data_IF_593014447305
#
_entry.id   IF_593014447305
#
_cell.length_a   1.000
_cell.length_b   1.000
_cell.length_c   1.000
_cell.angle_alpha   90.00
_cell.angle_beta   90.00
_cell.angle_gamma   90.00
#
_symmetry.space_group_name_H-M   'P 1'
#
loop_
_entity.id
_entity.type
_entity.pdbx_description
1 polymer ?
#
# COMPACT_ATOMS: atom_id res chain seq x y z
N UNK A 1 -3.28 -3.55 -37.56
CA UNK A 1 -3.51 -3.71 -36.12
C UNK A 1 -2.76 -4.70 -34.93
N UNK A 2 -2.93 -3.60 -34.10
CA UNK A 2 -2.40 -4.07 -33.10
C UNK A 2 -2.45 -5.17 -31.88
N UNK A 3 -1.43 -5.88 -31.79
CA UNK A 3 -1.84 -7.00 -30.37
C UNK A 3 -2.44 -6.47 -29.32
N UNK A 4 -3.78 -6.72 -29.26
CA UNK A 4 -4.40 -5.90 -27.33
C UNK A 4 -3.37 -6.72 -26.52
N UNK A 5 -2.86 -5.81 -25.25
CA UNK A 5 -2.17 -6.84 -23.66
C UNK A 5 -2.63 -7.61 -23.78
N UNK A 6 -2.46 -8.61 -23.23
CA UNK A 6 -3.02 -9.76 -22.61
C UNK A 6 -2.92 -9.09 -20.85
N UNK A 7 -4.04 -8.88 -20.57
CA UNK A 7 -4.24 -8.92 -19.00
C UNK A 7 -4.01 -9.79 -18.43
N UNK A 8 -2.53 -10.18 -17.35
CA UNK A 8 -2.09 -11.53 -16.60
C UNK A 8 -3.75 -12.20 -16.03
N UNK A 9 -3.75 -13.12 -16.88
CA UNK A 9 -5.32 -14.27 -16.29
C UNK A 9 -4.85 -14.79 -14.74
N UNK A 10 -5.56 -13.77 -14.31
CA UNK A 10 -5.70 -14.14 -13.08
C UNK A 10 -6.44 -15.66 -12.66
N UNK A 11 -6.00 -16.46 -11.64
CA UNK A 11 -6.67 -17.98 -11.75
C UNK A 11 -8.63 -17.89 -11.80
N UNK A 12 -9.06 -18.55 -12.61
CA UNK A 12 -10.42 -19.23 -12.82
C UNK A 12 -10.96 -19.69 -11.70
N UNK A 13 -10.51 -19.80 -10.72
CA UNK A 13 -10.51 -20.80 -9.40
C UNK A 13 -10.42 -20.19 -8.11
N UNK A 14 -11.64 -19.18 -7.50
CA UNK A 14 -11.79 -18.69 -6.36
C UNK A 14 -11.18 -19.64 -5.42
N UNK A 15 -10.41 -19.31 -4.42
CA UNK A 15 -9.95 -19.49 -3.38
C UNK A 15 -11.24 -20.08 -2.46
N UNK A 16 -11.61 -21.42 -1.70
CA UNK A 16 -12.79 -21.50 -0.62
C UNK A 16 -11.81 -21.35 0.20
N UNK A 17 -10.39 -21.43 0.90
CA UNK A 17 -9.53 -21.51 1.83
C UNK A 17 -8.24 -20.98 1.47
N UNK A 18 -7.29 -20.48 2.28
CA UNK A 18 -6.13 -19.82 1.35
C UNK A 18 -5.40 -21.47 1.06
N UNK A 19 -4.98 -21.03 -0.05
CA UNK A 19 -4.47 -22.44 -0.50
C UNK A 19 -5.42 -23.34 -1.07
N UNK A 20 -6.73 -23.21 -1.13
CA UNK A 20 -7.43 -24.65 -1.63
C UNK A 20 -8.88 -23.89 -2.68
N UNK A 21 -8.33 -24.20 -3.84
CA UNK A 21 -9.94 -23.45 -4.89
C UNK A 21 -10.73 -24.04 -4.04
N UNK A 22 -11.65 -23.63 -4.78
CA UNK A 22 -13.64 -23.57 -5.08
C UNK A 22 -13.70 -25.03 -6.01
N UNK A 23 -13.42 -24.74 -7.14
CA UNK A 23 -13.22 -26.19 -7.90
C UNK A 23 -12.69 -26.96 -8.02
N UNK A 24 -12.88 -28.23 -8.65
CA UNK A 24 -11.64 -29.65 -8.41
C UNK A 24 -11.48 -29.35 -9.68
N UNK A 25 -10.02 -30.09 -10.29
CA UNK A 25 -9.59 -30.40 -11.24
C UNK A 25 -10.62 -30.30 -12.41
N UNK A 26 -11.24 -31.42 -12.14
CA UNK A 26 -12.28 -31.90 -13.47
C UNK A 26 -13.40 -30.97 -13.64
N UNK A 27 -14.08 -29.88 -12.75
CA UNK A 27 -14.65 -29.26 -12.69
C UNK A 27 -13.72 -27.66 -13.60
N UNK A 28 -12.27 -27.89 -13.75
CA UNK A 28 -12.21 -26.35 -14.12
C UNK A 28 -11.36 -27.01 -15.43
N UNK A 29 -11.02 -28.25 -15.83
CA UNK A 29 -10.98 -28.60 -17.09
C UNK A 29 -12.33 -28.30 -18.33
N UNK A 30 -13.44 -28.43 -17.89
CA UNK A 30 -14.74 -27.86 -18.59
C UNK A 30 -14.49 -26.27 -18.46
N UNK A 31 -14.72 -25.79 -17.38
CA UNK A 31 -14.76 -24.41 -17.38
C UNK A 31 -13.10 -23.66 -17.74
N UNK A 32 -12.60 -23.91 -18.38
CA UNK A 32 -11.86 -23.69 -19.06
C UNK A 32 -11.51 -23.56 -20.51
N UNK A 33 -12.13 -25.07 -21.04
CA UNK A 33 -12.16 -24.94 -22.34
C UNK A 33 -11.68 -25.90 -22.49
N UNK A 34 -10.39 -26.36 -21.83
CA UNK A 34 -9.66 -27.47 -22.03
C UNK A 34 -9.40 -28.40 -22.76
N UNK A 35 -10.70 -29.04 -22.86
CA UNK A 35 -11.17 -30.71 -23.63
C UNK A 35 -11.36 -30.01 -24.88
N UNK A 36 -11.90 -28.66 -25.22
CA UNK A 36 -12.09 -28.65 -26.55
C UNK A 36 -11.01 -28.61 -27.50
N UNK A 37 -10.14 -27.69 -26.73
CA UNK A 37 -8.61 -27.68 -27.15
C UNK A 37 -7.89 -29.30 -27.67
N UNK A 38 -8.19 -29.93 -26.21
CA UNK A 38 -7.60 -31.44 -26.75
C UNK A 38 -8.21 -32.24 -27.39
N UNK A 39 -9.16 -32.21 -27.96
CA UNK A 39 -10.50 -33.26 -28.94
C UNK A 39 -9.80 -32.11 -30.54
N UNK A 40 -9.55 -30.56 -30.49
CA UNK A 40 -9.20 -30.35 -31.50
C UNK A 40 -7.86 -30.65 -32.00
N UNK A 41 -7.09 -31.08 -31.37
CA UNK A 41 -5.82 -31.76 -31.20
C UNK A 41 -5.34 -33.49 -31.16
N UNK A 42 -6.78 -33.72 -31.61
CA UNK A 42 -6.54 -35.35 -31.71
C UNK A 42 -6.15 -36.28 -30.48
N UNK A 43 -7.00 -35.71 -29.17
CA UNK A 43 -6.84 -35.84 -27.97
C UNK A 43 -5.34 -35.81 -27.27
N UNK A 44 -4.43 -35.15 -27.66
CA UNK A 44 -2.77 -34.25 -27.14
C UNK A 44 -2.99 -32.81 -26.90
N UNK A 45 -3.04 -32.22 -25.68
CA UNK A 45 -2.62 -30.94 -25.49
C UNK A 45 -1.17 -30.72 -26.65
N UNK A 46 -1.16 -29.50 -27.48
CA UNK A 46 -0.63 -28.55 -27.92
C UNK A 46 0.63 -28.71 -27.17
N UNK A 47 1.93 -29.04 -27.37
CA UNK A 47 3.34 -29.31 -26.47
C UNK A 47 3.83 -27.68 -27.53
N UNK A 48 4.96 -27.62 -26.88
CA UNK A 48 5.13 -26.25 -27.44
C UNK A 48 7.23 -27.43 -27.23
N UNK A 49 7.96 -27.06 -28.12
CA UNK A 49 9.09 -27.92 -28.01
C UNK A 49 9.71 -26.59 -27.65
N UNK A 50 10.96 -26.24 -26.38
CA UNK A 50 11.69 -25.86 -26.35
C UNK A 50 12.77 -24.67 -27.81
N UNK A 51 12.26 -23.50 -27.97
CA UNK A 51 12.64 -22.87 -29.26
C UNK A 51 14.10 -22.42 -27.98
N UNK A 52 15.49 -22.12 -28.96
CA UNK A 52 16.76 -21.38 -28.54
C UNK A 52 16.38 -19.71 -28.69
N UNK A 53 16.51 -19.67 -27.70
CA UNK A 53 16.43 -18.00 -27.25
C UNK A 53 17.21 -17.28 -27.98
N UNK A 54 16.31 -16.63 -29.10
CA UNK A 54 17.06 -15.23 -29.40
C UNK A 54 17.29 -14.09 -28.48
N UNK A 55 18.52 -13.81 -29.26
CA UNK A 55 19.11 -12.46 -27.97
C UNK A 55 18.47 -11.04 -28.31
N UNK A 56 18.79 -10.76 -26.57
CA UNK A 56 17.48 -9.28 -26.52
C UNK A 56 17.94 -8.41 -27.22
N UNK A 57 16.68 -7.82 -27.74
CA UNK A 57 17.19 -5.83 -28.65
C UNK A 57 17.16 -5.22 -27.55
N UNK A 58 17.89 -4.08 -27.84
CA UNK A 58 18.09 -2.68 -27.00
C UNK A 58 16.80 -2.64 -26.61
N UNK A 59 16.38 -1.87 -25.39
CA UNK A 59 15.66 -1.10 -24.75
C UNK A 59 14.90 -0.22 -25.23
N UNK A 60 13.57 -0.31 -26.14
CA UNK A 60 12.35 0.52 -26.56
C UNK A 60 11.83 1.74 -25.48
N UNK A 61 12.01 2.74 -25.58
CA UNK A 61 11.34 3.28 -24.65
C UNK A 61 9.93 3.16 -24.51
N UNK A 62 9.55 3.30 -22.74
CA UNK A 62 8.10 2.92 -22.76
C UNK A 62 7.03 3.31 -23.53
N UNK A 63 6.40 2.26 -24.13
CA UNK A 63 4.87 2.49 -24.65
C UNK A 63 3.74 3.12 -24.46
N UNK A 64 4.06 3.42 -22.95
CA UNK A 64 2.94 3.80 -22.34
C UNK A 64 3.06 5.07 -21.68
N UNK A 65 1.89 5.83 -22.11
CA UNK A 65 1.75 7.23 -21.24
C UNK A 65 1.48 6.75 -19.98
N UNK A 66 1.50 7.49 -18.47
CA UNK A 66 0.99 7.13 -17.22
C UNK A 66 -0.27 7.98 -17.50
N UNK A 67 -1.92 6.67 -17.15
CA UNK A 67 -2.64 6.96 -17.34
C UNK A 67 -3.13 7.82 -16.74
N UNK A 68 -3.86 9.16 -16.94
CA UNK A 68 -4.20 10.20 -16.10
C UNK A 68 -5.53 9.60 -15.05
N UNK A 69 -5.98 8.09 -15.41
CA UNK A 69 -6.95 7.87 -14.36
C UNK A 69 -6.62 6.80 -13.28
N UNK A 70 -5.70 6.78 -12.84
CA UNK A 70 -4.91 6.21 -11.70
C UNK A 70 -5.81 7.61 -10.60
N UNK A 71 -6.54 7.15 -9.19
CA UNK A 71 -7.24 7.90 -8.31
C UNK A 71 -5.88 8.08 -7.64
N UNK A 72 -5.33 9.62 -7.95
CA UNK A 72 -4.35 10.17 -7.51
C UNK A 72 -4.76 10.60 -5.84
N UNK A 73 -3.85 10.09 -5.06
CA UNK A 73 -4.37 10.25 -3.55
C UNK A 73 -4.21 11.86 -3.37
N UNK A 74 -5.41 12.32 -2.17
CA UNK A 74 -5.23 14.13 -2.12
C UNK A 74 -3.92 14.38 -1.58
N UNK A 75 -2.47 13.62 -1.31
CA UNK A 75 -1.63 14.00 -0.74
C UNK A 75 -0.80 13.05 -1.26
N UNK A 76 0.44 13.64 -1.82
CA UNK A 76 1.76 12.87 -2.02
C UNK A 76 2.83 12.53 -0.53
N UNK A 77 2.25 11.60 -0.13
CA UNK A 77 2.88 11.25 1.24
C UNK A 77 3.82 9.97 1.18
N UNK A 78 4.75 10.11 -0.19
CA UNK A 78 5.78 8.66 -0.42
C UNK A 78 7.28 9.09 0.52
N UNK A 79 7.39 10.25 0.30
CA UNK A 79 8.31 10.51 1.67
C UNK A 79 8.36 10.35 2.98
N UNK A 80 6.98 10.20 3.83
CA UNK A 80 6.66 9.42 5.17
C UNK A 80 7.08 8.04 5.02
N UNK A 81 8.28 7.55 5.52
CA UNK A 81 8.56 6.13 5.30
C UNK A 81 8.65 5.92 7.20
N UNK A 82 8.63 5.21 7.47
CA UNK A 82 9.17 4.48 8.97
C UNK A 82 10.56 4.83 9.54
N UNK A 83 11.28 5.06 8.28
CA UNK A 83 12.61 5.30 8.12
C UNK A 83 12.93 7.01 9.17
N UNK A 84 11.74 8.05 8.53
CA UNK A 84 11.20 8.90 8.78
C UNK A 84 11.20 9.46 10.29
N UNK A 85 10.45 8.56 11.02
CA UNK A 85 10.22 8.71 12.20
C UNK A 85 10.70 8.16 13.29
N UNK A 86 11.82 7.20 12.69
CA UNK A 86 13.00 6.56 13.75
C UNK A 86 13.25 7.49 15.01
N UNK A 87 13.48 7.07 15.87
CA UNK A 87 13.92 7.77 17.44
C UNK A 87 15.21 7.84 17.11
N UNK A 88 15.90 9.08 17.02
CA UNK A 88 17.57 9.01 17.18
C UNK A 88 17.68 8.50 18.91
N UNK A 89 18.51 7.64 18.74
CA UNK A 89 18.91 7.11 20.17
C UNK A 89 20.34 7.65 20.98
N UNK A 90 20.15 8.04 21.68
CA UNK A 90 21.66 8.82 22.16
C UNK A 90 22.29 7.58 22.56
N UNK A 91 23.69 8.10 21.89
CA UNK A 91 24.66 7.04 21.54
C UNK A 91 25.08 6.69 23.16
N UNK A 92 25.11 5.51 24.01
CA UNK A 92 25.41 5.12 25.43
C UNK A 92 27.08 5.50 25.78
N UNK A 93 27.02 6.50 26.21
CA UNK A 93 28.48 6.80 26.79
C UNK A 93 28.56 5.64 28.10
N UNK A 94 29.52 5.47 28.33
CA UNK A 94 29.94 4.20 29.65
C UNK A 94 29.40 5.55 30.96
N UNK A 95 28.53 4.70 31.51
CA UNK A 95 27.58 4.95 32.68
C UNK A 95 28.57 5.24 33.66
N UNK A 96 28.79 6.69 34.69
CA UNK A 96 29.13 7.07 36.07
C UNK A 96 27.85 7.51 36.40
N UNK A 97 28.06 7.28 37.48
CA UNK A 97 26.90 7.40 38.94
C UNK A 97 26.47 9.12 39.08
N UNK A 98 27.09 10.13 38.11
CA UNK A 98 26.27 11.61 37.74
C UNK A 98 25.26 11.63 36.82
N UNK A 99 25.52 10.75 35.67
CA UNK A 99 24.56 10.91 34.76
C UNK A 99 23.32 10.55 34.92
N UNK A 100 22.69 9.74 35.80
CA UNK A 100 21.48 9.14 36.65
C UNK A 100 20.18 10.83 36.31
N UNK A 101 20.96 11.43 37.14
CA UNK A 101 20.47 12.74 37.53
C UNK A 101 19.98 13.14 36.53
N UNK A 102 20.80 13.44 35.32
CA UNK A 102 20.87 14.61 34.37
C UNK A 102 19.87 14.62 33.40
N UNK A 103 19.41 13.08 33.50
CA UNK A 103 18.44 12.48 32.52
C UNK A 103 16.83 13.26 32.77
N UNK A 104 16.71 13.95 33.77
CA UNK A 104 15.14 14.57 33.78
C UNK A 104 14.85 16.28 33.47
N UNK A 105 16.19 16.77 33.04
CA UNK A 105 16.90 17.95 32.45
C UNK A 105 16.97 17.89 30.86
N UNK A 106 17.08 16.68 30.38
CA UNK A 106 17.44 16.18 29.20
C UNK A 106 16.63 17.59 28.25
N UNK A 107 17.32 18.67 28.03
CA UNK A 107 17.28 19.66 26.68
C UNK A 107 16.04 18.96 25.88
N UNK A 108 15.18 19.83 25.34
CA UNK A 108 13.94 19.66 24.53
C UNK A 108 14.43 19.22 23.83
N UNK A 109 14.32 17.76 22.48
CA UNK A 109 14.90 17.75 21.45
C UNK A 109 14.29 18.55 20.57
N UNK A 110 15.36 19.52 19.96
CA UNK A 110 14.22 20.29 19.00
C UNK A 110 14.15 19.92 18.12
N UNK A 111 12.36 20.14 17.46
CA UNK A 111 12.05 19.18 16.53
C UNK A 111 12.95 19.62 15.38
N UNK A 112 13.56 19.25 14.65
CA UNK A 112 14.05 19.40 13.21
C UNK A 112 13.62 20.11 12.25
N UNK A 113 13.65 21.12 11.81
CA UNK A 113 13.54 22.41 11.37
C UNK A 113 12.34 21.55 9.53
N UNK A 114 13.91 20.86 9.02
CA UNK A 114 13.14 19.65 8.27
C UNK A 114 11.76 19.04 8.49
N UNK A 115 11.12 18.69 9.34
CA UNK A 115 9.61 17.94 9.76
C UNK A 115 8.89 19.26 10.47
N UNK A 116 8.94 20.27 10.28
CA UNK A 116 8.04 21.26 10.45
C UNK A 116 7.78 22.28 8.74
N UNK A 117 8.79 22.20 8.06
CA UNK A 117 8.41 22.64 6.18
C UNK A 117 7.97 21.63 6.08
N UNK A 118 8.01 20.12 6.26
CA UNK A 118 7.25 18.97 5.56
C UNK A 118 5.89 19.08 6.16
N UNK A 119 5.84 19.63 7.27
CA UNK A 119 4.54 19.34 7.57
C UNK A 119 3.55 20.67 7.02
N UNK A 120 4.21 21.91 6.91
CA UNK A 120 3.46 23.04 7.04
C UNK A 120 2.76 22.76 5.18
N UNK A 121 3.83 21.83 4.46
CA UNK A 121 3.19 21.49 2.95
C UNK A 121 2.18 20.28 2.94
N UNK A 122 2.65 19.56 3.59
CA UNK A 122 0.89 18.63 4.11
C UNK A 122 0.15 18.81 4.73
N UNK A 123 -0.08 19.54 5.64
CA UNK A 123 -0.94 20.90 6.05
C UNK A 123 -1.69 21.47 5.08
N UNK A 124 -1.09 22.28 4.34
CA UNK A 124 -1.53 23.40 3.50
C UNK A 124 -2.41 22.64 2.48
N UNK A 125 -2.33 21.38 2.14
CA UNK A 125 -3.59 20.00 1.08
C UNK A 125 -4.51 19.99 1.79
N UNK A 126 -4.27 19.28 3.49
CA UNK A 126 -5.55 19.01 3.94
C UNK A 126 -6.37 19.92 4.55
N UNK A 127 -6.21 21.38 5.18
CA UNK A 127 -7.14 22.89 5.12
C UNK A 127 -8.03 22.60 4.57
N UNK A 128 -7.84 22.62 3.13
CA UNK A 128 -8.83 22.69 2.14
C UNK A 128 -10.04 21.97 2.62
N UNK A 129 -9.58 20.78 2.54
CA UNK A 129 -10.62 19.44 2.98
C UNK A 129 -11.28 19.59 4.10
N UNK A 130 -10.29 20.56 5.27
CA UNK A 130 -10.80 20.30 6.88
C UNK A 130 -12.58 21.68 6.63
N UNK A 131 -11.46 22.89 5.46
CA UNK A 131 -12.17 23.81 5.71
C UNK A 131 -13.59 23.67 4.68
N UNK A 132 -13.60 23.00 3.82
CA UNK A 132 -14.81 22.92 3.19
C UNK A 132 -16.15 21.69 4.09
N UNK A 133 -15.86 21.23 5.11
CA UNK A 133 -16.67 20.88 6.04
C UNK A 133 -17.13 21.81 7.13
N UNK A 134 -18.59 21.97 7.68
CA UNK A 134 -18.57 22.90 8.70
C UNK A 134 -18.32 22.29 9.57
N UNK A 135 -17.58 22.93 10.58
CA UNK A 135 -17.42 22.73 11.90
C UNK A 135 -16.28 21.58 12.00
N UNK A 136 -15.75 21.02 11.07
CA UNK A 136 -14.93 19.90 11.18
C UNK A 136 -13.47 20.33 11.98
N UNK A 137 -12.92 22.20 11.36
CA UNK A 137 -11.73 22.26 12.52
C UNK A 137 -12.25 22.48 13.87
N UNK A 138 -13.41 22.88 14.16
CA UNK A 138 -13.25 23.02 15.37
C UNK A 138 -13.85 21.32 16.39
N UNK A 139 -14.55 20.73 15.13
CA UNK A 139 -14.45 19.23 16.25
C UNK A 139 -12.69 18.66 16.09
N UNK A 140 -12.25 18.51 15.31
CA UNK A 140 -10.58 18.29 15.23
C UNK A 140 -9.73 18.71 16.61
N UNK A 141 -10.26 19.99 17.13
CA UNK A 141 -9.51 20.84 18.05
C UNK A 141 -10.33 20.56 19.35
N UNK A 142 -11.18 19.77 19.42
CA UNK A 142 -11.98 18.99 20.32
C UNK A 142 -11.60 17.85 21.36
N UNK A 143 -11.13 17.91 22.21
CA UNK A 143 -10.46 15.84 22.68
C UNK A 143 -11.77 15.75 22.82
N UNK A 144 -11.93 14.05 22.46
CA UNK A 144 -12.63 13.27 22.88
C UNK A 144 -12.59 12.60 24.29
N UNK A 145 -13.73 12.71 25.03
CA UNK A 145 -13.55 12.27 26.50
C UNK A 145 -15.26 11.93 26.75
N UNK A 146 -16.07 10.76 27.38
CA UNK A 146 -16.76 10.35 28.00
C UNK A 146 -17.33 11.19 29.23
N UNK A 147 -18.74 11.47 29.03
CA UNK A 147 -19.50 11.97 30.20
C UNK A 147 -20.28 10.63 31.51
N UNK A 148 -19.97 11.28 32.67
CA UNK A 148 -20.89 10.16 33.05
C UNK A 148 -22.09 10.16 32.92
N UNK A 149 -21.63 8.44 32.76
CA UNK A 149 -23.08 7.91 32.05
C UNK A 149 -23.59 7.44 30.89
N UNK A 150 -22.20 7.90 29.57
CA UNK A 150 -22.25 7.41 28.52
C UNK A 150 -21.06 5.88 28.19
N UNK A 151 -21.69 4.77 28.06
CA UNK A 151 -20.86 4.02 27.66
C UNK A 151 -20.32 3.32 26.10
N UNK A 152 -19.21 3.12 26.18
CA UNK A 152 -17.97 3.36 25.12
C UNK A 152 -18.74 2.16 23.73
N UNK A 153 -19.56 0.60 24.60
CA UNK A 153 -20.20 0.10 23.37
C UNK A 153 -21.53 0.70 22.98
N UNK A 154 -22.53 1.71 23.61
CA UNK A 154 -23.10 2.35 22.99
C UNK A 154 -22.47 3.46 21.44
N UNK A 155 -21.79 3.46 21.62
CA UNK A 155 -21.50 4.80 20.89
C UNK A 155 -20.86 4.30 18.95
N UNK A 156 -21.80 4.95 18.43
CA UNK A 156 -21.05 4.61 17.53
C UNK A 156 -19.88 5.75 16.67
N UNK A 157 -18.82 5.40 16.45
CA UNK A 157 -17.78 6.30 15.32
C UNK A 157 -17.80 6.39 14.17
#
# INVERSE_FOLDING_TARGET
MAPKAKTARVSRNPELIRGIGKYSRSTMYHKRGLWAIKAKHGGAFPRHDPVAKPETPAEKPPKFYPADDVKKPLLNVDKFDDKYFSKESAKKTKKGEGEFFEADKEDKKVLPQEKKDDQKTVDAGLLKAIESVPDLKTYLGARFSLKAGVKPHELLF
#
